data_IF_713592735300
#
_entry.id   IF_713592735300
#
_cell.length_a   1.000
_cell.length_b   1.000
_cell.length_c   1.000
_cell.angle_alpha   90.00
_cell.angle_beta   90.00
_cell.angle_gamma   90.00
#
_symmetry.space_group_name_H-M   'P 1'
#
loop_
_entity.id
_entity.type
_entity.pdbx_description
1 polymer ?
#
# COMPACT_ATOMS: atom_id res chain seq x y z
N UNK A 1 22.17 -25.20 2.61
CA UNK A 1 21.30 -25.63 3.30
C UNK A 1 20.75 -24.21 4.37
N UNK A 2 20.52 -22.65 3.98
CA UNK A 2 19.92 -21.63 5.00
C UNK A 2 18.35 -22.38 4.99
N UNK A 3 17.93 -22.27 3.97
CA UNK A 3 16.49 -22.09 3.46
C UNK A 3 16.07 -23.16 4.74
N UNK A 4 16.43 -24.59 4.05
CA UNK A 4 16.08 -25.95 5.30
C UNK A 4 15.98 -25.41 6.70
N UNK A 5 17.19 -24.81 7.58
CA UNK A 5 17.19 -24.32 8.89
C UNK A 5 15.88 -23.08 9.35
N UNK A 6 15.64 -22.29 8.05
CA UNK A 6 14.45 -21.28 8.39
C UNK A 6 13.48 -22.05 8.36
N UNK A 7 13.10 -22.96 7.69
CA UNK A 7 12.13 -24.13 7.27
C UNK A 7 11.74 -24.57 9.27
N UNK A 8 12.98 -25.16 9.43
CA UNK A 8 12.83 -26.25 10.83
C UNK A 8 12.71 -25.14 11.74
N UNK A 9 12.44 -23.62 11.65
CA UNK A 9 12.40 -22.77 12.21
C UNK A 9 10.67 -22.42 12.64
N UNK A 10 10.26 -22.79 11.34
CA UNK A 10 8.50 -22.25 11.38
C UNK A 10 7.70 -23.40 11.65
N UNK A 11 7.15 -23.11 13.24
CA UNK A 11 5.92 -23.87 13.74
C UNK A 11 4.63 -23.40 12.37
N UNK A 12 4.05 -24.35 12.46
CA UNK A 12 2.41 -24.57 11.86
C UNK A 12 1.92 -23.31 13.10
N UNK A 13 0.99 -22.22 12.67
CA UNK A 13 0.88 -20.64 13.04
C UNK A 13 1.86 -20.00 13.61
N UNK A 14 3.01 -19.91 13.52
CA UNK A 14 3.87 -18.68 13.29
C UNK A 14 4.08 -17.75 12.52
N UNK A 15 4.43 -16.40 13.02
CA UNK A 15 4.01 -15.04 11.95
C UNK A 15 5.32 -14.85 11.53
N UNK A 16 5.48 -15.04 10.26
CA UNK A 16 6.97 -14.68 9.08
C UNK A 16 7.12 -13.06 9.65
N UNK A 17 6.27 -12.45 10.44
CA UNK A 17 7.16 -10.71 10.81
C UNK A 17 7.65 -10.96 12.45
N UNK A 18 7.68 -12.29 13.13
CA UNK A 18 8.35 -12.47 14.05
C UNK A 18 10.09 -13.04 14.08
N UNK A 19 10.08 -13.27 12.88
CA UNK A 19 11.44 -14.34 12.36
C UNK A 19 12.30 -13.86 11.54
N UNK A 20 13.42 -13.44 12.04
CA UNK A 20 14.38 -12.31 11.15
C UNK A 20 14.56 -13.59 9.95
N UNK A 21 14.22 -13.34 8.79
CA UNK A 21 14.62 -14.15 7.41
C UNK A 21 15.86 -14.06 6.61
N UNK A 22 16.32 -14.48 6.14
CA UNK A 22 17.68 -14.53 5.49
C UNK A 22 17.58 -13.81 4.49
N UNK A 23 18.54 -12.45 3.95
CA UNK A 23 18.50 -11.47 3.34
C UNK A 23 18.35 -11.70 1.94
N UNK A 24 18.39 -13.00 1.54
CA UNK A 24 18.77 -13.14 0.21
C UNK A 24 17.31 -13.75 -0.52
N UNK A 25 16.21 -13.54 0.30
CA UNK A 25 14.58 -13.94 0.37
C UNK A 25 14.06 -11.95 0.39
N UNK A 26 14.58 -11.20 0.44
CA UNK A 26 14.49 -9.52 0.86
C UNK A 26 14.76 -8.72 -0.24
N UNK A 27 13.43 -8.23 -0.71
CA UNK A 27 14.08 -6.89 -1.66
C UNK A 27 15.04 -5.81 -0.88
N UNK A 28 15.36 -4.70 -1.73
CA UNK A 28 16.35 -3.94 -0.69
C UNK A 28 14.86 -2.51 -0.64
N UNK A 29 13.91 -2.72 -0.27
CA UNK A 29 13.50 -1.49 -0.12
C UNK A 29 12.62 -1.97 1.55
N UNK A 30 12.41 -1.34 2.23
CA UNK A 30 11.37 -1.14 3.51
C UNK A 30 10.08 -1.19 3.53
N UNK A 31 8.93 -2.09 3.80
CA UNK A 31 7.61 -1.67 3.57
C UNK A 31 7.25 -0.23 3.23
N UNK A 32 7.37 0.38 3.92
CA UNK A 32 7.33 1.85 3.53
C UNK A 32 7.41 2.15 2.59
N UNK A 33 8.32 1.98 1.56
CA UNK A 33 8.83 2.82 0.31
C UNK A 33 8.16 1.77 -0.57
N UNK A 34 7.93 -0.19 -0.49
CA UNK A 34 7.05 -0.66 -1.06
C UNK A 34 5.72 -0.39 -1.43
N UNK A 35 5.36 0.46 -0.45
CA UNK A 35 3.90 0.60 -0.23
C UNK A 35 3.97 1.84 -2.01
N UNK A 36 4.30 2.72 -1.79
CA UNK A 36 4.15 3.42 -2.57
C UNK A 36 4.55 2.71 -4.35
N UNK A 37 4.46 1.54 -4.56
CA UNK A 37 4.56 0.93 -6.00
C UNK A 37 3.09 1.29 -6.27
N UNK A 38 2.18 1.65 -5.70
CA UNK A 38 0.43 2.00 -5.72
C UNK A 38 0.51 3.24 -7.00
N UNK A 39 1.51 4.04 -6.82
CA UNK A 39 1.97 5.17 -6.94
C UNK A 39 2.39 4.82 -8.86
N UNK A 40 2.45 3.73 -9.47
CA UNK A 40 2.98 4.08 -10.80
C UNK A 40 1.80 3.61 -11.86
N UNK A 41 0.78 3.92 -12.07
CA UNK A 41 -0.21 4.30 -12.72
C UNK A 41 -1.02 6.04 -12.00
N UNK A 42 -0.32 6.81 -11.92
CA UNK A 42 -0.97 8.20 -11.28
C UNK A 42 -1.65 8.95 -12.38
N UNK A 43 -1.76 8.47 -13.44
CA UNK A 43 -2.40 9.04 -14.62
C UNK A 43 -4.34 8.95 -14.22
N UNK A 44 -4.10 7.48 -13.52
CA UNK A 44 -5.88 6.87 -13.75
C UNK A 44 -6.53 7.02 -12.49
N UNK A 45 -5.65 7.95 -11.66
CA UNK A 45 -6.03 8.92 -10.37
C UNK A 45 -6.46 10.32 -10.79
N UNK A 46 -5.05 10.92 -11.05
CA UNK A 46 -5.95 12.17 -11.39
C UNK A 46 -6.47 12.57 -11.72
N UNK A 47 -7.19 12.34 -13.12
CA UNK A 47 -8.38 12.54 -14.12
C UNK A 47 -9.96 12.40 -12.73
N UNK A 48 -9.62 11.17 -12.11
CA UNK A 48 -10.99 11.27 -11.24
C UNK A 48 -11.96 12.15 -10.74
N UNK A 49 -11.03 12.97 -9.83
CA UNK A 49 -11.90 14.08 -9.32
C UNK A 49 -12.31 15.04 -10.18
N UNK A 50 -12.30 15.08 -11.80
CA UNK A 50 -13.14 15.93 -12.45
C UNK A 50 -13.87 15.21 -13.25
N UNK A 51 -14.47 14.24 -13.07
CA UNK A 51 -15.52 13.84 -13.22
C UNK A 51 -16.67 14.26 -12.88
N UNK A 52 -17.44 14.19 -13.30
CA UNK A 52 -18.98 14.65 -13.06
C UNK A 52 -20.03 13.64 -12.36
N UNK A 53 -19.86 12.74 -12.90
CA UNK A 53 -20.83 11.70 -13.20
C UNK A 53 -20.05 10.65 -11.49
N UNK A 54 -20.93 10.34 -10.80
CA UNK A 54 -20.30 9.84 -9.47
C UNK A 54 -19.86 8.09 -9.95
N UNK A 55 -20.82 7.23 -11.12
CA UNK A 55 -20.52 6.03 -11.78
C UNK A 55 -19.02 6.27 -12.12
N UNK A 56 -18.91 7.05 -12.96
CA UNK A 56 -17.62 7.00 -13.81
C UNK A 56 -16.42 7.31 -13.21
N UNK A 57 -16.23 8.33 -11.83
CA UNK A 57 -15.79 8.04 -10.74
C UNK A 57 -15.49 6.72 -10.34
N UNK A 58 -16.27 6.11 -9.55
CA UNK A 58 -16.49 4.95 -9.05
C UNK A 58 -15.72 3.93 -10.21
N UNK A 59 -15.85 4.15 -11.30
CA UNK A 59 -15.22 3.27 -12.24
C UNK A 59 -13.98 3.79 -12.47
N UNK A 60 -13.23 5.24 -12.26
CA UNK A 60 -11.95 5.60 -12.45
C UNK A 60 -11.19 4.95 -10.72
N UNK A 61 -11.95 5.20 -9.77
CA UNK A 61 -11.48 4.37 -9.19
C UNK A 61 -10.47 3.01 -8.96
N UNK A 62 -11.91 2.04 -9.54
CA UNK A 62 -11.73 0.31 -9.64
C UNK A 62 -9.97 0.67 -10.46
N UNK A 63 -10.56 1.25 -11.41
CA UNK A 63 -9.38 1.10 -12.51
C UNK A 63 -7.71 1.54 -11.59
N UNK A 64 -8.29 2.92 -11.40
CA UNK A 64 -6.72 2.81 -10.36
C UNK A 64 -6.72 1.90 -9.29
N UNK A 65 -7.11 1.04 -8.49
CA UNK A 65 -6.79 0.37 -7.69
C UNK A 65 -5.91 -0.92 -8.47
N UNK A 66 -6.76 -1.79 -9.68
CA UNK A 66 -6.54 -2.98 -10.05
C UNK A 66 -5.00 -2.37 -11.05
N UNK A 67 -4.76 -1.15 -11.50
CA UNK A 67 -3.49 -0.60 -11.93
C UNK A 67 -2.59 -0.98 -11.27
N UNK A 68 -3.00 -0.76 -9.83
CA UNK A 68 -1.72 -1.19 -8.90
C UNK A 68 -1.49 -2.87 -8.47
N UNK A 69 -1.96 -3.61 -8.90
CA UNK A 69 -1.78 -4.98 -9.07
C UNK A 69 -1.32 -5.68 -10.30
N UNK A 70 -0.68 -4.86 -11.56
CA UNK A 70 0.07 -5.36 -12.33
C UNK A 70 1.22 -5.12 -12.36
N UNK A 71 1.97 -4.88 -11.23
CA UNK A 71 3.70 -4.77 -10.94
C UNK A 71 3.80 -6.06 -9.98
N UNK A 72 3.04 -6.95 -10.74
CA UNK A 72 3.63 -8.36 -10.40
C UNK A 72 5.22 -8.70 -10.82
N UNK A 73 6.88 -8.37 -9.70
CA UNK A 73 7.89 -9.17 -9.73
C UNK A 73 8.52 -10.73 -10.04
N UNK A 74 9.27 -10.12 -11.07
CA UNK A 74 9.59 -11.90 -11.51
C UNK A 74 10.02 -12.53 -10.53
N UNK A 75 10.02 -12.21 -9.51
CA UNK A 75 10.74 -13.04 -8.24
C UNK A 75 10.01 -12.33 -6.88
N UNK A 76 9.19 -12.98 -6.11
CA UNK A 76 8.05 -12.92 -5.06
C UNK A 76 9.16 -12.30 -4.02
N UNK A 77 9.93 -11.37 -3.74
CA UNK A 77 10.76 -10.67 -2.39
C UNK A 77 10.02 -10.15 -1.66
N UNK A 78 10.53 -10.25 -0.04
CA UNK A 78 9.89 -9.85 0.42
C UNK A 78 10.37 -8.49 1.27
N UNK A 79 9.65 -7.36 1.27
CA UNK A 79 10.12 -6.02 1.69
C UNK A 79 10.85 -6.33 2.57
N UNK A 80 11.86 -5.65 3.54
CA UNK A 80 12.56 -5.08 4.93
C UNK A 80 11.15 -5.11 5.80
N UNK A 81 11.14 -5.22 7.18
CA UNK A 81 10.22 -4.88 7.84
C UNK A 81 10.61 -3.63 8.47
N UNK A 82 9.46 -3.33 8.50
CA UNK A 82 10.15 -1.69 8.87
C UNK A 82 10.17 -1.54 10.73
N UNK A 83 11.23 -0.79 11.02
CA UNK A 83 11.37 -0.54 12.67
C UNK A 83 9.78 0.61 13.41
N UNK A 84 9.64 0.49 14.32
CA UNK A 84 8.85 1.35 14.75
C UNK A 84 9.27 2.76 15.30
N UNK A 85 8.38 3.88 14.46
CA UNK A 85 8.71 5.13 13.96
C UNK A 85 9.54 5.46 13.17
N UNK A 86 10.07 4.27 11.99
CA UNK A 86 10.24 4.05 10.52
C UNK A 86 9.58 5.36 10.24
N UNK A 87 10.03 5.82 9.05
CA UNK A 87 9.07 7.03 8.54
C UNK A 87 9.20 6.76 6.47
N UNK A 88 8.79 6.54 5.60
CA UNK A 88 9.69 7.47 4.66
C UNK A 88 8.65 8.21 3.60
N UNK A 89 9.63 8.90 2.82
CA UNK A 89 8.50 10.24 2.36
C UNK A 89 9.29 10.07 1.29
N UNK A 90 8.32 10.63 0.11
CA UNK A 90 8.23 10.43 -1.40
C UNK A 90 7.45 12.10 -1.93
N UNK A 91 8.00 12.31 -3.77
CA UNK A 91 6.99 13.16 -4.12
C UNK A 91 7.20 12.80 -5.58
N UNK A 92 6.25 13.02 -5.98
CA UNK A 92 5.92 12.85 -7.60
C UNK A 92 5.61 13.88 -7.74
N UNK A 93 6.19 14.48 -9.78
CA UNK A 93 5.24 15.72 -10.10
C UNK A 93 4.91 15.06 -11.09
N UNK A 94 3.34 15.76 -11.69
CA UNK A 94 2.40 15.01 -12.30
C UNK A 94 2.60 15.89 -14.00
N UNK A 95 2.10 15.80 -15.02
CA UNK A 95 1.69 15.86 -16.46
C UNK A 95 1.32 17.60 -16.24
N UNK A 96 0.27 17.33 -15.07
CA UNK A 96 -0.22 18.99 -15.10
C UNK A 96 0.42 19.61 -14.56
N UNK A 97 1.79 19.26 -14.10
CA UNK A 97 2.56 20.01 -13.14
C UNK A 97 1.75 20.24 -11.81
N UNK A 98 1.06 19.65 -11.01
CA UNK A 98 0.71 19.01 -10.17
C UNK A 98 1.89 18.10 -9.16
N UNK A 99 2.02 18.34 -7.92
CA UNK A 99 2.89 17.40 -6.86
C UNK A 99 1.80 16.66 -6.36
N UNK A 100 2.47 15.91 -6.21
CA UNK A 100 1.95 14.49 -5.28
C UNK A 100 2.85 14.35 -4.14
N UNK A 101 2.49 13.96 -2.44
CA UNK A 101 3.49 13.69 -1.80
C UNK A 101 2.66 12.68 -1.10
N UNK A 102 3.78 12.23 0.09
CA UNK A 102 4.12 10.71 0.28
C UNK A 102 4.37 10.86 2.01
N UNK A 103 3.49 10.53 2.80
CA UNK A 103 4.14 10.25 4.38
C UNK A 103 3.78 8.79 5.06
N UNK A 104 4.81 7.62 4.81
CA UNK A 104 4.34 6.34 5.49
C UNK A 104 5.67 6.57 6.85
N UNK A 105 4.81 6.04 7.58
CA UNK A 105 5.26 5.57 9.05
C UNK A 105 4.93 4.26 9.94
N UNK A 106 5.47 3.80 10.34
CA UNK A 106 5.19 2.55 10.70
C UNK A 106 4.84 2.30 12.42
N UNK A 107 4.21 2.32 12.55
CA UNK A 107 2.53 2.89 13.86
C UNK A 107 2.47 1.90 14.87
N UNK A 108 2.90 0.83 14.65
CA UNK A 108 2.60 -0.43 15.43
C UNK A 108 3.97 -1.61 14.95
N UNK A 109 4.29 -2.69 15.89
CA UNK A 109 5.10 -3.71 15.57
C UNK A 109 4.66 -4.86 16.04
N UNK A 110 3.51 -4.71 16.89
CA UNK A 110 3.01 -5.86 17.65
C UNK A 110 1.39 -5.42 17.78
N UNK A 111 0.50 -5.77 16.73
CA UNK A 111 0.69 -6.21 15.46
C UNK A 111 1.08 -5.31 14.57
N UNK A 112 2.06 -5.68 13.31
CA UNK A 112 2.67 -4.57 12.31
C UNK A 112 1.93 -4.20 11.34
N UNK A 113 1.59 -3.11 11.68
CA UNK A 113 0.93 -1.65 11.21
C UNK A 113 1.93 -0.37 10.28
N UNK A 114 1.75 -0.60 9.15
CA UNK A 114 1.98 0.37 8.70
C UNK A 114 1.18 1.80 8.11
N UNK A 115 1.09 3.11 8.61
CA UNK A 115 -0.20 3.97 7.86
C UNK A 115 0.40 4.87 7.23
N UNK A 116 0.07 5.48 6.38
CA UNK A 116 0.12 6.03 5.11
C UNK A 116 -0.56 6.88 4.88
N UNK A 117 -0.17 8.33 4.52
CA UNK A 117 -1.00 9.42 3.87
C UNK A 117 -0.36 9.70 2.62
N UNK A 118 -1.29 9.91 1.57
CA UNK A 118 -0.98 10.71 0.10
C UNK A 118 -1.33 11.81 0.01
N UNK A 119 -1.11 12.74 -1.23
CA UNK A 119 -2.23 14.04 -1.10
C UNK A 119 -1.80 14.41 -2.24
N UNK A 120 -2.75 14.93 -3.22
CA UNK A 120 -2.14 15.77 -4.52
C UNK A 120 -3.26 17.26 -4.28
N UNK A 121 -2.96 18.05 -3.36
CA UNK A 121 -3.33 19.67 -3.26
C UNK A 121 -3.83 20.17 -4.53
N UNK A 122 -3.49 20.00 -5.46
CA UNK A 122 -4.12 21.08 -6.68
C UNK A 122 -5.25 20.01 -7.03
N UNK A 123 -5.43 18.87 -7.12
CA UNK A 123 -6.31 18.21 -7.86
C UNK A 123 -6.82 17.81 -6.85
N UNK A 124 -7.08 18.09 -5.54
CA UNK A 124 -8.03 18.10 -4.00
C UNK A 124 -7.74 16.43 -4.05
N UNK A 125 -7.31 15.84 -4.12
CA UNK A 125 -6.58 14.16 -3.88
C UNK A 125 -6.11 13.93 -2.19
N UNK A 126 -6.88 13.11 -1.75
CA UNK A 126 -6.27 12.81 -0.63
C UNK A 126 -6.56 10.90 -0.40
N UNK A 127 -5.72 10.24 -0.24
CA UNK A 127 -5.51 8.75 0.57
C UNK A 127 -4.97 8.79 1.80
N UNK A 128 -5.62 8.50 2.98
CA UNK A 128 -5.21 7.35 3.79
C UNK A 128 -5.21 6.19 3.29
N UNK A 129 -4.43 5.79 4.14
CA UNK A 129 -3.88 3.99 3.95
C UNK A 129 -3.45 3.62 5.32
N UNK A 130 -3.41 2.18 5.93
CA UNK A 130 -2.76 1.09 6.35
C UNK A 130 -3.15 -0.11 5.91
N UNK A 131 -1.71 -0.73 6.44
CA UNK A 131 -1.41 -2.12 6.04
C UNK A 131 -0.94 -2.56 7.39
N UNK A 132 -1.79 -3.73 7.23
CA UNK A 132 -1.36 -4.67 8.08
C UNK A 132 -1.24 -5.90 7.58
N UNK A 133 -0.15 -6.61 7.60
CA UNK A 133 0.59 -7.82 6.89
C UNK A 133 0.38 -9.24 8.17
N UNK A 134 -0.30 -9.90 7.94
CA UNK A 134 -0.52 -11.18 8.50
C UNK A 134 0.02 -12.38 7.83
N UNK A 135 0.65 -13.10 8.09
CA UNK A 135 1.36 -14.28 7.61
C UNK A 135 0.73 -15.20 8.71
N UNK A 136 0.37 -16.14 7.57
CA UNK A 136 0.24 -17.42 7.79
C UNK A 136 0.73 -19.01 7.29
N UNK A 137 1.66 -19.83 8.21
CA UNK A 137 2.10 -20.94 7.51
C UNK A 137 0.93 -22.51 7.64
N UNK A 138 0.91 -22.66 6.01
CA UNK A 138 0.27 -24.11 6.71
C UNK A 138 0.84 -24.89 5.62
N UNK A 139 1.29 -26.20 6.34
CA UNK A 139 2.04 -27.34 5.85
C UNK A 139 3.39 -26.72 4.90
N UNK A 140 3.09 -26.44 3.97
CA UNK A 140 4.78 -26.21 3.08
C UNK A 140 4.10 -24.83 2.58
N UNK A 141 2.86 -24.16 2.85
CA UNK A 141 2.92 -23.26 1.73
C UNK A 141 2.88 -21.96 2.85
N UNK A 142 3.12 -20.70 2.61
CA UNK A 142 3.75 -19.80 3.20
C UNK A 142 2.68 -18.83 2.30
N UNK A 143 1.35 -18.21 3.31
CA UNK A 143 0.77 -16.92 2.62
C UNK A 143 0.60 -15.69 3.34
N UNK A 144 0.71 -14.61 2.98
CA UNK A 144 1.05 -13.44 3.41
C UNK A 144 -0.13 -12.76 3.05
N UNK A 145 -1.35 -12.74 4.31
CA UNK A 145 -2.47 -11.71 3.51
C UNK A 145 -2.23 -10.59 4.46
N UNK A 146 -2.48 -9.58 2.97
CA UNK A 146 -2.09 -8.02 3.33
C UNK A 146 -3.65 -7.88 3.97
N UNK A 147 -3.75 -7.13 4.89
CA UNK A 147 -5.05 -6.31 5.74
C UNK A 147 -4.92 -4.96 5.75
N UNK A 148 -5.95 -4.28 5.88
CA UNK A 148 -6.06 -2.92 6.30
C UNK A 148 -6.97 -2.37 5.25
N UNK A 149 -6.77 -1.02 5.22
CA UNK A 149 -7.74 -0.21 3.95
C UNK A 149 -7.34 1.05 3.68
N UNK A 150 -7.52 1.55 2.56
CA UNK A 150 -7.34 3.16 2.15
C UNK A 150 -8.67 3.74 1.32
N UNK A 151 -8.76 4.93 2.18
CA UNK A 151 -9.71 5.88 1.96
C UNK A 151 -9.16 6.84 1.16
N UNK A 152 -9.77 7.06 -0.33
CA UNK A 152 -9.79 8.01 -1.08
C UNK A 152 -10.38 9.00 -0.89
N UNK A 153 -10.10 10.34 -1.16
CA UNK A 153 -10.94 11.25 -0.65
C UNK A 153 -11.02 12.23 -2.27
N UNK A 154 -12.08 12.86 -2.75
CA UNK A 154 -11.63 14.03 -3.34
C UNK A 154 -12.33 15.01 -3.24
N UNK A 155 -11.62 16.10 -2.64
CA UNK A 155 -12.28 17.18 -1.55
C UNK A 155 -12.66 18.19 -2.67
N UNK A 156 -12.78 18.19 -4.31
CA UNK A 156 -13.82 18.48 -5.11
C UNK A 156 -15.25 18.55 -4.86
N UNK A 157 -15.47 17.20 -5.20
CA UNK A 157 -16.88 16.90 -4.85
C UNK A 157 -17.36 16.49 -3.09
N UNK A 158 -16.40 16.84 -1.84
CA UNK A 158 -16.90 16.85 -0.51
C UNK A 158 -17.77 18.66 -0.15
N UNK A 159 -17.75 19.34 -1.13
CA UNK A 159 -18.93 20.49 -0.95
C UNK A 159 -20.00 20.29 -1.42
N UNK A 160 -20.70 19.51 -2.32
CA UNK A 160 -21.60 18.51 -2.82
C UNK A 160 -22.42 17.53 -2.53
N UNK A 161 -21.51 16.47 -1.95
CA UNK A 161 -21.97 15.57 -1.50
C UNK A 161 -20.72 14.58 -0.86
N UNK A 162 -21.26 14.46 0.21
CA UNK A 162 -19.94 13.96 1.58
C UNK A 162 -19.80 12.29 0.79
N UNK A 163 -20.73 12.02 1.23
CA UNK A 163 -20.92 10.04 0.35
C UNK A 163 -20.24 9.67 -0.88
N UNK A 164 -20.62 10.77 -1.29
CA UNK A 164 -19.64 10.36 -3.50
C UNK A 164 -18.73 10.74 -3.14
N UNK A 165 -17.75 11.25 -2.28
CA UNK A 165 -16.24 11.79 -2.58
C UNK A 165 -15.60 10.99 -1.90
N UNK A 166 -16.05 10.00 -0.98
CA UNK A 166 -15.05 8.89 -0.25
C UNK A 166 -15.18 7.95 -0.78
N UNK A 167 -14.38 7.16 -0.93
CA UNK A 167 -13.95 5.53 -1.40
C UNK A 167 -13.22 4.83 -0.32
N UNK A 168 -13.93 4.06 0.37
CA UNK A 168 -13.04 3.08 1.04
C UNK A 168 -13.23 2.01 0.54
N UNK A 169 -11.51 1.35 0.50
CA UNK A 169 -11.03 -0.15 -0.17
C UNK A 169 -10.46 -0.76 0.44
N UNK A 170 -11.08 -1.86 1.05
CA UNK A 170 -10.19 -2.78 1.71
C UNK A 170 -9.68 -4.42 0.90
#
# INVERSE_FOLDING_TARGET
NILKNVYVQLNAGMSIHEISLPVLICEPRSMLEKITDFMCYPQFLIRVPYLENPLQRFIGVIKFVLSCWSLSPKTAKKPFNPVLGEYFRARWKFQDNSYGYYVGEQTSINPPISSYYFCNPANGIVIHGEVRPKTKVSGTNLKSILNGGNKIIFNKHFKYNKDESIYNIY
#
